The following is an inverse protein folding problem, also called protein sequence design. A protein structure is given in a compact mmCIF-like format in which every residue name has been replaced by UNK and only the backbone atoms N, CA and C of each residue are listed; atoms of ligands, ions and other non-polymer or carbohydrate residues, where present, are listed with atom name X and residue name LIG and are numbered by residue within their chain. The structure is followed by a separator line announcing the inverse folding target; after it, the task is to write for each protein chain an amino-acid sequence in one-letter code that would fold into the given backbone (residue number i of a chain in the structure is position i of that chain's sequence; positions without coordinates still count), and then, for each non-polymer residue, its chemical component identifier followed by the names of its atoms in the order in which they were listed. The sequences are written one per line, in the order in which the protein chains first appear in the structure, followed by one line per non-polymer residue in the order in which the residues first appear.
data_IF_069654851830
#
_entry.id   IF_069654851830
#
_cell.length_a   1.000
_cell.length_b   1.000
_cell.length_c   1.000
_cell.angle_alpha   90.00
_cell.angle_beta   90.00
_cell.angle_gamma   90.00
#
_symmetry.space_group_name_H-M   'P 1'
#
loop_
_entity.id
_entity.type
_entity.pdbx_description
1 polymer ?
#
# COMPACT_ATOMS: atom_id res chain seq x y z
N UNK A 1 0.55 -12.71 9.55
CA UNK A 1 2.10 -12.08 9.20
C UNK A 1 2.12 -11.92 7.75
N UNK A 2 2.69 -10.84 7.52
CA UNK A 2 2.59 -10.21 6.45
C UNK A 2 4.28 -9.85 6.07
N UNK A 3 5.20 -10.63 5.37
CA UNK A 3 6.64 -10.18 4.71
C UNK A 3 6.64 -8.70 3.69
N UNK A 4 7.13 -7.43 4.58
CA UNK A 4 7.34 -6.57 4.04
C UNK A 4 8.42 -6.67 2.91
N UNK A 5 8.33 -6.04 1.34
CA UNK A 5 9.66 -5.40 0.89
C UNK A 5 10.35 -4.66 1.47
N UNK A 6 9.70 -3.54 1.71
CA UNK A 6 10.02 -2.16 2.01
C UNK A 6 10.62 -2.24 3.47
N UNK A 7 10.46 -3.17 4.48
CA UNK A 7 10.84 -2.89 5.53
C UNK A 7 12.18 -4.26 5.77
N UNK A 8 11.98 -5.36 4.81
CA UNK A 8 12.58 -6.89 5.23
C UNK A 8 12.13 -7.38 6.17
N UNK A 9 11.29 -7.60 7.05
CA UNK A 9 10.42 -7.77 7.98
C UNK A 9 8.87 -8.47 7.93
N UNK A 10 8.62 -8.96 9.11
CA UNK A 10 7.00 -9.45 9.49
C UNK A 10 6.54 -8.27 10.15
N UNK A 11 5.33 -7.55 9.40
CA UNK A 11 4.28 -7.27 10.03
C UNK A 11 2.68 -7.59 10.07
N UNK A 12 2.70 -7.72 11.24
CA UNK A 12 0.79 -7.98 12.21
C UNK A 12 0.11 -7.36 11.50
N UNK A 13 -1.32 -8.14 11.20
CA UNK A 13 -2.33 -7.90 11.10
C UNK A 13 -3.41 -8.67 11.70
N UNK A 14 -4.45 -8.38 12.15
CA UNK A 14 -5.44 -9.24 12.27
C UNK A 14 -7.04 -9.60 11.34
N UNK A 15 -7.24 -8.74 10.41
CA UNK A 15 -8.19 -8.48 9.09
C UNK A 15 -7.55 -8.69 8.08
N UNK A 16 -8.25 -9.20 6.71
CA UNK A 16 -8.18 -8.89 5.51
C UNK A 16 -8.09 -7.48 4.96
N UNK A 17 -8.80 -6.47 5.46
CA UNK A 17 -9.07 -5.09 4.96
C UNK A 17 -7.32 -4.38 5.57
N UNK A 18 -7.03 -4.88 6.70
CA UNK A 18 -5.72 -4.68 7.01
C UNK A 18 -4.70 -5.64 6.48
N UNK A 19 -4.46 -6.20 6.06
CA UNK A 19 -3.98 -7.33 4.87
C UNK A 19 -3.79 -6.41 3.50
N UNK A 20 -4.90 -6.09 3.50
CA UNK A 20 -4.98 -5.21 1.96
C UNK A 20 -4.33 -3.74 1.71
N UNK A 21 -4.36 -3.15 2.72
CA UNK A 21 -3.62 -1.67 3.20
C UNK A 21 -2.37 -2.11 3.82
N UNK A 22 -1.97 -3.13 3.82
CA UNK A 22 0.02 -3.31 4.30
C UNK A 22 0.23 -3.68 3.19
N UNK A 23 -0.40 -4.40 1.69
CA UNK A 23 -0.07 -4.22 0.41
C UNK A 23 0.24 -2.91 0.21
N UNK A 24 -0.82 -2.17 0.68
CA UNK A 24 -0.33 -0.92 -0.85
C UNK A 24 0.33 -0.17 0.26
N UNK A 25 0.61 0.22 1.53
CA UNK A 25 2.17 0.54 2.31
C UNK A 25 3.57 -0.12 1.86
N UNK A 26 3.30 -1.37 1.69
CA UNK A 26 4.52 -2.04 0.90
C UNK A 26 4.86 -1.87 -0.55
N UNK A 27 3.83 -1.37 -1.01
CA UNK A 27 3.60 -0.83 -2.99
C UNK A 27 4.43 0.78 -2.93
N UNK A 28 4.25 1.52 -2.10
CA UNK A 28 4.16 3.02 -1.63
C UNK A 28 6.00 3.35 -2.29
N UNK A 29 5.85 4.42 -2.78
CA UNK A 29 7.58 4.59 -2.70
C UNK A 29 7.34 5.67 -1.59
N UNK A 30 6.56 6.39 -1.09
CA UNK A 30 6.65 7.24 -0.34
C UNK A 30 6.76 6.41 1.28
N UNK A 31 6.49 5.06 1.37
CA UNK A 31 6.58 4.67 2.91
C UNK A 31 7.92 4.12 3.13
N UNK A 32 8.56 4.44 4.11
CA UNK A 32 9.89 4.19 4.19
C UNK A 32 9.86 3.15 5.81
N UNK A 33 8.86 2.84 5.89
CA UNK A 33 8.98 2.04 7.68
C UNK A 33 7.35 2.07 7.94
N UNK A 34 6.89 0.74 8.22
CA UNK A 34 5.91 0.41 8.82
C UNK A 34 5.99 -0.35 10.14
N UNK A 35 5.21 -0.38 10.87
CA UNK A 35 4.83 -0.87 12.02
C UNK A 35 3.41 -0.97 12.51
N UNK A 36 3.00 -2.87 12.77
CA UNK A 36 1.78 -2.75 13.36
C UNK A 36 1.46 -2.70 14.95
N UNK A 37 0.43 -1.84 15.09
CA UNK A 37 0.10 -1.87 16.91
C UNK A 37 1.10 -1.17 17.74
N UNK A 38 1.35 0.11 16.95
CA UNK A 38 2.39 0.63 17.50
C UNK A 38 2.48 1.21 19.40
N UNK A 39 1.32 1.69 19.60
CA UNK A 39 1.70 2.22 20.99
C UNK A 39 -0.15 2.10 21.40
N UNK A 40 -0.21 2.08 22.31
CA UNK A 40 -1.41 2.49 23.36
C UNK A 40 -2.11 3.91 23.59
N UNK A 41 -3.14 3.95 22.87
CA UNK A 41 -3.66 5.23 24.04
C UNK A 41 -4.74 4.70 25.15
N UNK A 42 -4.18 5.99 26.15
CA UNK A 42 -5.22 5.73 26.96
C UNK A 42 -5.74 6.68 27.64
N UNK A 43 -7.54 6.93 27.82
CA UNK A 43 -8.05 8.27 28.73
C UNK A 43 -9.43 7.78 29.20
N UNK A 44 -9.79 8.82 30.18
CA UNK A 44 -11.02 8.96 31.20
C UNK A 44 -11.82 9.03 30.11
N UNK A 45 -13.01 8.63 30.38
CA UNK A 45 -14.41 8.41 29.47
C UNK A 45 -15.59 8.08 30.61
N UNK A 46 -16.43 9.45 30.91
CA UNK A 46 -17.65 9.05 31.53
C UNK A 46 -17.21 7.55 33.27
N UNK A 47 -16.33 8.04 33.83
CA UNK A 47 -15.76 7.69 34.71
C UNK A 47 -14.67 6.00 34.46
N UNK A 48 -15.00 5.85 33.37
CA UNK A 48 -13.96 4.47 33.16
C UNK A 48 -13.09 4.84 32.18
N UNK A 49 -11.82 4.21 32.45
CA UNK A 49 -10.50 4.27 31.03
C UNK A 49 -11.15 3.23 30.32
N UNK A 50 -10.72 4.49 28.68
CA UNK A 50 -10.59 3.62 27.67
C UNK A 50 -9.74 3.23 27.03
N UNK A 51 -8.96 2.54 26.48
CA UNK A 51 -8.12 2.29 25.30
C UNK A 51 -8.19 2.39 24.19
N UNK A 52 -7.00 2.56 23.28
CA UNK A 52 -7.11 1.45 22.09
C UNK A 52 -5.59 1.76 21.55
N UNK A 53 -5.51 0.76 20.61
CA UNK A 53 -4.14 0.71 19.60
C UNK A 53 -4.57 0.80 18.27
N UNK A 54 -3.91 1.53 17.75
CA UNK A 54 -4.09 1.90 16.21
C UNK A 54 -3.37 0.79 15.48
N UNK A 55 -4.00 0.66 14.21
CA UNK A 55 -3.40 -0.44 13.35
C UNK A 55 -2.06 -0.36 13.14
N UNK A 56 -1.66 0.62 12.35
CA UNK A 56 -0.30 0.86 12.06
C UNK A 56 0.22 2.38 11.95
N UNK A 57 1.44 2.40 11.97
CA UNK A 57 2.07 3.32 12.17
C UNK A 57 3.48 3.46 10.80
N UNK A 58 2.98 4.46 10.16
CA UNK A 58 4.14 4.82 8.64
C UNK A 58 5.35 5.63 9.41
N UNK A 59 6.32 5.31 9.00
CA UNK A 59 7.31 6.65 8.30
C UNK A 59 7.50 6.73 7.12
N UNK A 60 7.17 7.99 6.72
CA UNK A 60 7.33 8.49 4.70
C UNK A 60 8.64 8.90 4.90
N UNK A 61 9.23 8.71 3.64
CA UNK A 61 10.54 9.11 2.88
C UNK A 61 10.76 10.56 3.56
N UNK A 62 9.85 11.43 3.27
CA UNK A 62 9.84 12.74 3.51
C UNK A 62 10.35 13.39 4.93
N UNK A 63 10.15 12.31 6.13
CA UNK A 63 10.38 12.13 7.13
C UNK A 63 8.79 12.36 7.99
N UNK A 64 7.78 12.65 7.43
CA UNK A 64 6.81 12.53 8.14
C UNK A 64 6.28 11.21 8.54
N UNK A 65 4.90 11.33 9.57
CA UNK A 65 4.86 10.04 10.70
C UNK A 65 3.36 10.09 10.59
N UNK A 66 2.62 9.25 10.08
CA UNK A 66 1.56 8.87 10.03
C UNK A 66 0.70 7.50 10.79
N UNK A 67 -0.59 7.84 11.38
CA UNK A 67 -0.77 6.95 12.22
C UNK A 67 -1.94 6.54 11.81
N UNK A 68 -2.33 5.00 11.84
CA UNK A 68 -3.57 4.59 10.87
C UNK A 68 -4.59 3.75 11.78
N UNK A 69 -5.76 3.91 11.55
CA UNK A 69 -6.82 2.86 11.91
C UNK A 69 -7.55 2.36 10.49
N UNK A 70 -7.70 0.74 10.38
CA UNK A 70 -8.20 0.27 9.43
C UNK A 70 -10.02 -0.13 9.98
N UNK A 71 -10.81 0.94 9.89
CA UNK A 71 -12.06 0.51 9.98
C UNK A 71 -12.99 0.21 8.89
N UNK A 72 -13.87 -1.15 8.29
CA UNK A 72 -15.11 -0.93 7.81
C UNK A 72 -15.75 0.14 7.47
N UNK A 73 -16.23 0.81 6.55
CA UNK A 73 -17.23 2.65 6.97
C UNK A 73 -18.47 1.69 7.67
N UNK A 74 -19.31 0.36 7.12
CA UNK A 74 -20.64 -0.53 7.30
C UNK A 74 -20.41 -0.34 8.91
N UNK A 75 -19.19 -0.87 9.63
CA UNK A 75 -18.65 -0.60 10.91
C UNK A 75 -18.08 0.11 12.41
N UNK A 76 -18.35 1.45 11.71
CA UNK A 76 -18.11 2.54 12.60
C UNK A 76 -19.94 3.16 13.44
N UNK A 77 -19.42 3.12 14.36
CA UNK A 77 -20.22 3.23 15.13
C UNK A 77 -19.88 5.05 16.23
N UNK A 78 -20.85 5.48 17.29
CA UNK A 78 -19.97 6.67 17.45
C UNK A 78 -18.72 6.71 18.96
N UNK A 79 -19.03 5.23 19.07
CA UNK A 79 -17.69 4.92 20.12
C UNK A 79 -16.54 5.14 19.27
N UNK A 80 -16.49 4.67 18.21
CA UNK A 80 -15.57 4.33 17.30
C UNK A 80 -15.06 6.06 16.96
N UNK A 81 -15.89 6.72 16.26
CA UNK A 81 -15.59 7.94 15.70
C UNK A 81 -15.03 8.96 17.32
N UNK A 82 -15.73 8.62 18.08
CA UNK A 82 -15.08 9.46 19.89
C UNK A 82 -13.25 8.64 19.66
N UNK A 83 -13.34 7.60 19.49
CA UNK A 83 -11.27 7.08 19.16
C UNK A 83 -10.90 7.67 18.40
N UNK A 84 -11.62 7.71 17.27
CA UNK A 84 -10.71 7.88 15.71
C UNK A 84 -10.43 9.47 15.97
N UNK A 85 -11.40 10.22 17.00
CA UNK A 85 -11.14 12.13 17.08
C UNK A 85 -9.90 11.98 18.54
N UNK A 86 -9.92 11.40 19.23
CA UNK A 86 -8.97 11.13 20.14
C UNK A 86 -7.26 10.79 19.71
N UNK A 87 -7.53 9.65 18.82
CA UNK A 87 -5.99 9.18 18.32
C UNK A 87 -5.76 10.24 17.60
N UNK A 88 -7.00 11.22 16.51
CA UNK A 88 -6.27 12.50 15.34
C UNK A 88 -5.89 13.86 16.30
N UNK A 89 -6.52 13.69 17.18
CA UNK A 89 -5.96 14.89 18.37
C UNK A 89 -4.42 14.28 19.37
N UNK A 90 -4.31 13.36 19.38
CA UNK A 90 -3.07 13.12 19.95
C UNK A 90 -1.64 13.13 18.73
N UNK A 91 -2.03 12.66 17.45
CA UNK A 91 -0.96 12.38 16.00
C UNK A 91 -1.38 14.27 16.15
N UNK A 92 -1.96 15.07 16.19
CA UNK A 92 -1.70 16.76 15.99
C UNK A 92 -1.30 17.25 16.75
N UNK A 93 -1.12 16.78 18.26
CA UNK A 93 -0.47 17.53 19.78
C UNK A 93 1.34 16.83 19.24
N UNK A 94 1.77 16.16 18.49
CA UNK A 94 2.80 15.36 18.26
C UNK A 94 3.25 16.06 16.66
N UNK A 95 2.60 16.62 15.77
CA UNK A 95 2.87 17.00 14.76
C UNK A 95 3.17 15.09 13.63
N UNK A 96 1.70 14.58 14.15
CA UNK A 96 1.93 12.98 13.32
C UNK A 96 0.14 13.70 12.68
N UNK A 97 0.67 12.95 11.07
CA UNK A 97 -0.93 12.78 10.71
C UNK A 97 -1.65 11.63 10.80
N UNK A 98 -2.66 11.76 10.96
CA UNK A 98 -3.98 10.70 11.53
C UNK A 98 -4.60 10.27 10.08
N UNK A 99 -4.95 8.96 9.80
CA UNK A 99 -5.68 8.73 8.80
C UNK A 99 -6.56 7.38 9.35
N UNK A 100 -7.71 7.38 9.13
CA UNK A 100 -8.86 6.53 9.37
C UNK A 100 -8.97 5.93 7.59
N UNK A 101 -8.63 4.40 7.64
CA UNK A 101 -9.48 3.81 6.41
C UNK A 101 -10.11 3.06 6.12
N UNK A 102 -11.13 3.28 5.29
CA UNK A 102 -12.12 2.05 5.02
C UNK A 102 -11.50 0.76 4.30
N UNK A 103 -12.81 0.13 3.33
CA UNK A 103 -11.96 -0.47 2.92
C UNK A 103 -11.73 -0.46 1.25
N UNK A 104 -10.58 -1.23 0.78
CA UNK A 104 -10.19 -1.07 -0.54
C UNK A 104 -11.12 -1.47 -1.51
N UNK A 105 -11.46 -0.82 -2.71
CA UNK A 105 -12.42 -0.95 -3.67
C UNK A 105 -11.69 -2.07 -4.28
N UNK A 106 -12.64 -3.49 -4.62
CA UNK A 106 -12.76 -4.77 -5.17
C UNK A 106 -11.62 -5.16 -6.12
N UNK A 107 -11.80 -4.41 -6.87
CA UNK A 107 -10.34 -4.29 -8.28
C UNK A 107 -9.09 -4.23 -7.95
N UNK A 108 -9.14 -2.82 -7.09
CA UNK A 108 -7.95 -2.35 -6.39
C UNK A 108 -7.48 -3.46 -5.98
N UNK A 109 -7.94 -4.04 -4.51
CA UNK A 109 -7.53 -4.81 -3.52
C UNK A 109 -6.63 -6.08 -4.75
N UNK A 110 -8.13 -6.54 -5.58
CA UNK A 110 -7.37 -7.69 -6.24
C UNK A 110 -6.19 -7.27 -7.31
N UNK A 111 -5.91 -5.85 -7.77
CA UNK A 111 -4.82 -6.09 -8.87
C UNK A 111 -3.28 -6.22 -7.79
N UNK A 112 -4.17 -5.05 -6.06
CA UNK A 112 -2.60 -4.90 -5.40
C UNK A 112 -2.12 -6.70 -5.08
N UNK A 113 -3.09 -7.53 -4.38
CA UNK A 113 -2.98 -9.07 -4.44
C UNK A 113 -2.17 -9.88 -5.83
N UNK A 114 -2.63 -9.61 -6.88
CA UNK A 114 -1.76 -9.65 -8.15
C UNK A 114 -0.20 -9.80 -8.06
N UNK A 115 -0.05 -7.79 -8.02
CA UNK A 115 1.59 -7.92 -7.96
C UNK A 115 2.17 -8.08 -6.51
N UNK A 116 1.37 -8.25 -5.99
CA UNK A 116 1.88 -8.90 -4.84
C UNK A 116 3.05 -9.91 -4.65
N UNK A 117 2.41 -10.52 -5.40
CA UNK A 117 3.02 -11.91 -5.87
C UNK A 117 4.53 -11.60 -6.24
N UNK A 118 4.80 -10.63 -7.25
CA UNK A 118 6.10 -9.69 -7.41
C UNK A 118 7.03 -8.92 -6.77
N UNK A 119 6.46 -8.22 -5.95
CA UNK A 119 7.09 -7.75 -4.81
C UNK A 119 8.82 -7.82 -3.94
N UNK A 120 9.17 -9.18 -4.39
CA UNK A 120 10.57 -9.55 -4.16
C UNK A 120 11.34 -8.92 -4.86
N UNK A 121 12.90 -7.88 -4.40
CA UNK A 121 13.83 -7.56 -5.33
C UNK A 121 14.11 -8.21 -6.56
N UNK A 122 14.41 -9.84 -6.18
CA UNK A 122 14.91 -10.53 -7.54
C UNK A 122 13.76 -10.71 -8.76
N UNK A 123 12.72 -9.63 -9.01
CA UNK A 123 11.75 -9.74 -9.67
C UNK A 123 12.58 -8.59 -10.60
N UNK A 124 13.28 -7.88 -9.95
CA UNK A 124 13.87 -6.91 -10.81
C UNK A 124 14.96 -7.35 -11.50
N UNK A 125 14.88 -7.15 -12.59
CA UNK A 125 16.19 -7.46 -13.75
C UNK A 125 16.61 -6.36 -14.28
N UNK A 126 17.97 -5.84 -14.01
CA UNK A 126 17.97 -4.50 -14.80
C UNK A 126 18.12 -4.13 -16.08
N UNK A 127 18.96 -4.78 -16.98
CA UNK A 127 18.49 -5.11 -18.38
C UNK A 127 17.08 -4.78 -18.95
N UNK A 128 15.93 -5.75 -18.27
CA UNK A 128 14.94 -5.48 -18.53
C UNK A 128 14.01 -3.82 -17.91
N UNK A 129 14.49 -3.78 -16.92
CA UNK A 129 14.27 -2.37 -16.54
C UNK A 129 14.71 -1.14 -17.18
N UNK A 130 15.15 -1.21 -17.66
CA UNK A 130 16.14 0.24 -18.64
C UNK A 130 14.96 -0.08 -19.77
N UNK A 131 14.76 -1.55 -20.63
CA UNK A 131 13.78 -1.26 -21.72
C UNK A 131 12.74 -0.85 -21.10
N UNK A 132 12.26 -1.34 -20.23
CA UNK A 132 10.83 -0.82 -19.72
C UNK A 132 10.24 0.71 -19.85
N UNK A 133 11.60 0.97 -19.46
CA UNK A 133 11.71 2.37 -18.94
C UNK A 133 11.32 3.19 -20.23
N UNK A 134 11.94 2.77 -21.18
CA UNK A 134 12.34 3.75 -23.02
C UNK A 134 11.12 2.93 -23.35
N UNK A 135 10.27 1.55 -22.91
CA UNK A 135 9.27 1.89 -23.71
C UNK A 135 7.70 2.08 -23.64
N UNK A 136 7.79 1.71 -21.97
CA UNK A 136 6.40 2.98 -21.46
C UNK A 136 6.80 4.58 -20.75
N UNK A 137 7.70 5.39 -21.77
CA UNK A 137 7.86 6.46 -21.74
C UNK A 137 6.65 7.21 -22.22
N UNK A 138 6.54 6.35 -23.54
CA UNK A 138 4.66 6.81 -24.14
C UNK A 138 3.70 5.77 -23.34
N UNK A 139 2.78 6.17 -22.99
CA UNK A 139 2.03 5.13 -22.71
C UNK A 139 1.59 3.98 -23.57
N UNK A 140 1.14 2.44 -23.26
CA UNK A 140 0.79 1.67 -24.43
C UNK A 140 -0.12 1.13 -23.63
N UNK A 141 -0.28 -0.55 -23.94
CA UNK A 141 -1.12 -1.40 -23.59
C UNK A 141 0.30 -2.01 -23.08
N UNK A 142 0.20 -3.67 -22.06
CA UNK A 142 0.65 -3.91 -21.22
C UNK A 142 1.45 -5.30 -22.64
N UNK A 143 0.65 -6.29 -23.16
CA UNK A 143 1.07 -7.11 -23.98
C UNK A 143 1.89 -6.50 -25.46
N UNK A 144 1.43 -4.96 -25.76
CA UNK A 144 2.50 -4.37 -26.91
C UNK A 144 3.88 -3.95 -25.89
N UNK A 145 3.90 -3.89 -25.13
CA UNK A 145 5.07 -3.30 -24.04
C UNK A 145 5.98 -4.38 -23.83
N UNK A 146 5.46 -5.53 -23.55
CA UNK A 146 5.93 -7.04 -23.13
C UNK A 146 6.52 -7.49 -24.30
N UNK A 147 5.51 -7.21 -25.51
CA UNK A 147 6.47 -8.25 -26.58
C UNK A 147 7.73 -7.53 -27.48
N UNK A 148 7.30 -6.00 -27.63
CA UNK A 148 9.03 -5.38 -27.40
C UNK A 148 10.10 -5.62 -27.13
N UNK A 149 10.09 -5.59 -25.67
CA UNK A 149 11.41 -5.87 -24.37
C UNK A 149 10.91 -7.70 -24.55
N UNK A 150 10.35 -8.58 -24.90
CA UNK A 150 10.69 -9.92 -25.01
C UNK A 150 9.96 -10.97 -24.35
N UNK A 151 10.52 -12.00 -24.26
CA UNK A 151 9.28 -13.00 -23.97
C UNK A 151 9.04 -13.01 -22.68
N UNK A 152 7.61 -13.11 -22.80
CA UNK A 152 6.53 -12.50 -21.50
C UNK A 152 7.16 -13.51 -20.44
N UNK A 153 7.41 -13.94 -20.55
CA UNK A 153 7.74 -15.40 -19.39
C UNK A 153 9.34 -14.82 -18.88
N UNK A 154 9.89 -14.34 -19.14
CA UNK A 154 11.20 -14.00 -18.78
C UNK A 154 10.99 -12.42 -18.36
N UNK A 155 10.09 -11.28 -18.78
CA UNK A 155 10.15 -10.20 -18.54
C UNK A 155 8.94 -9.70 -17.65
N UNK A 156 7.65 -10.47 -17.68
CA UNK A 156 6.93 -10.13 -17.18
C UNK A 156 7.12 -10.33 -15.58
N UNK A 157 7.60 -10.63 -15.39
CA UNK A 157 8.00 -10.60 -13.55
C UNK A 157 8.73 -8.91 -13.15
N UNK A 158 9.70 -8.52 -13.83
CA UNK A 158 10.20 -7.50 -13.91
C UNK A 158 9.09 -6.29 -14.37
N UNK A 159 8.37 -6.51 -15.42
CA UNK A 159 7.42 -5.64 -15.31
C UNK A 159 6.36 -5.83 -14.25
N UNK A 160 5.61 -6.19 -13.92
CA UNK A 160 4.65 -6.16 -12.48
C UNK A 160 5.26 -6.21 -10.67
N UNK A 161 6.62 -6.05 -11.11
CA UNK A 161 7.33 -5.42 -10.10
C UNK A 161 7.56 -4.33 -10.21
N UNK A 162 8.01 -3.27 -11.32
CA UNK A 162 7.78 -2.23 -11.77
C UNK A 162 6.69 -0.96 -11.21
N UNK A 163 5.33 -1.93 -11.68
CA UNK A 163 3.66 -1.68 -10.88
C UNK A 163 3.75 -1.86 -10.01
N UNK A 164 4.34 -2.75 -9.10
CA UNK A 164 4.71 -2.61 -7.31
C UNK A 164 5.23 -1.60 -6.94
N UNK A 165 6.44 -1.46 -7.45
CA UNK A 165 6.90 0.20 -6.85
C UNK A 165 6.45 1.20 -7.45
N UNK A 166 5.68 1.16 -8.23
CA UNK A 166 4.93 2.44 -9.15
C UNK A 166 5.96 3.32 -9.73
N UNK A 167 7.21 2.77 -10.30
CA UNK A 167 8.08 2.78 -11.16
C UNK A 167 7.19 3.04 -12.60
N UNK A 168 6.28 2.02 -12.93
CA UNK A 168 5.73 2.34 -14.15
C UNK A 168 4.04 2.34 -13.27
N UNK A 169 3.18 3.43 -14.31
CA UNK A 169 1.92 3.64 -13.76
C UNK A 169 0.98 2.94 -14.59
N UNK A 170 -0.30 2.68 -14.01
CA UNK A 170 -1.39 2.33 -14.46
C UNK A 170 -2.94 2.60 -13.33
N UNK A 171 -3.77 2.49 -13.90
CA UNK A 171 -5.36 2.55 -13.10
C UNK A 171 -5.45 1.45 -12.32
N UNK A 172 -5.51 1.52 -11.31
CA UNK A 172 -5.40 0.47 -10.41
C UNK A 172 -7.05 0.29 -10.12
N UNK A 173 -8.72 1.23 -10.13
CA UNK A 173 -9.31 1.77 -9.33
C UNK A 173 -10.30 1.13 -10.77
N UNK A 174 -10.41 1.12 -11.99
CA UNK A 174 -11.42 0.94 -13.03
C UNK A 174 -11.27 -0.57 -13.42
N UNK A 175 -10.76 -1.42 -13.64
CA UNK A 175 -11.02 -2.78 -14.23
C UNK A 175 -9.34 -3.35 -13.76
N UNK A 176 -9.57 -5.06 -13.84
CA UNK A 176 -8.33 -5.89 -13.95
C UNK A 176 -7.29 -5.88 -14.60
N UNK A 177 -6.21 -5.79 -14.26
CA UNK A 177 -4.90 -5.93 -14.83
C UNK A 177 -5.12 -6.90 -15.69
N UNK A 178 -4.61 -7.14 -16.99
CA UNK A 178 -4.70 -7.61 -18.16
C UNK A 178 -4.05 -7.47 -19.45
N UNK A 179 -3.99 -8.00 -20.41
CA UNK A 179 -2.67 -7.43 -21.88
C UNK A 179 -3.32 -6.21 -22.35
N UNK A 180 -4.40 -5.95 -22.61
CA UNK A 180 -5.00 -4.43 -22.88
C UNK A 180 -4.98 -3.31 -21.73
N UNK A 181 -4.53 -3.64 -20.89
CA UNK A 181 -4.49 -2.62 -19.83
C UNK A 181 -3.36 -1.51 -20.07
N UNK A 182 -3.47 -0.07 -20.27
CA UNK A 182 -2.64 1.16 -20.52
C UNK A 182 -1.62 1.19 -19.23
N UNK A 183 -0.91 0.96 -19.24
CA UNK A 183 0.57 1.32 -18.98
C UNK A 183 1.44 2.61 -19.64
N UNK A 184 2.26 3.18 -18.06
CA UNK A 184 2.62 4.47 -18.91
C UNK A 184 3.82 4.24 -17.30
N UNK A 185 4.63 5.92 -17.62
CA UNK A 185 5.73 5.97 -16.66
C UNK A 185 5.42 6.31 -15.60
N UNK A 186 6.01 6.04 -14.56
CA UNK A 186 5.39 6.38 -13.13
C UNK A 186 5.90 7.45 -12.80
N UNK A 187 5.31 8.20 -11.20
CA UNK A 187 5.81 9.56 -10.42
C UNK A 187 7.28 9.08 -10.25
#
# INVERSE_FOLDING_TARGET
MWWSATTGSHIGYESWVERDWLMMFDSSPEVSGVGSQPFRLSWRAGGSVKQHVPDYFLRLRDGASVVVDVRPDARIDTDDQVTFDRTAALCDSVGWEYRRLGEMTPVRAANLRWLSGYRHPRCRRPGVVAEFAEVFATARSLADGVGEVGDPIVVLPTLFHLLWCQELAVDMETMLLGPDTIIGGGR
#
